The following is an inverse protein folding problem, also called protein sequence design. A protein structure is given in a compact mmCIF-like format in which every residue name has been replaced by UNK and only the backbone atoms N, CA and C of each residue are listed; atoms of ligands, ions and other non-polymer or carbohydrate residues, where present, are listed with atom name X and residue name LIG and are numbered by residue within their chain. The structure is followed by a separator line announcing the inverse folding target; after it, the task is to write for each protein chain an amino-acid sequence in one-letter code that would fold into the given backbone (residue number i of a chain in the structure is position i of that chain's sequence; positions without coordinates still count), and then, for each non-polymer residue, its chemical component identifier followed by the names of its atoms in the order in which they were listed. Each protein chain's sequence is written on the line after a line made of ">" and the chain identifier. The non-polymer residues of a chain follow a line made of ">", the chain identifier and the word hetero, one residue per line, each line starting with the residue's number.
data_IF_583500509153
#
_entry.id   IF_583500509153
#
_cell.length_a   1.000
_cell.length_b   1.000
_cell.length_c   1.000
_cell.angle_alpha   90.00
_cell.angle_beta   90.00
_cell.angle_gamma   90.00
#
_symmetry.space_group_name_H-M   'P 1'
#
loop_
_entity.id
_entity.type
_entity.pdbx_description
1 polymer ?
#
# COMPACT_ATOMS: atom_id res chain seq x y z
N UNK A 1 -5.33 10.15 -6.50
CA UNK A 1 -5.30 8.81 -6.57
C UNK A 1 -4.61 8.05 -5.50
N UNK A 2 -5.79 7.54 -4.69
CA UNK A 2 -5.65 7.14 -3.61
C UNK A 2 -4.33 5.80 -3.69
N UNK A 3 -3.10 5.99 -3.04
CA UNK A 3 -2.44 5.09 -2.48
C UNK A 3 -2.54 3.61 -1.65
N UNK A 4 -2.10 2.37 -1.81
CA UNK A 4 -2.12 1.65 -0.73
C UNK A 4 -1.28 2.48 0.09
N UNK A 5 -1.83 1.80 1.48
CA UNK A 5 -0.93 2.80 2.69
C UNK A 5 0.56 1.71 2.67
N UNK A 6 1.40 2.37 3.03
CA UNK A 6 2.95 1.73 2.88
C UNK A 6 2.53 0.41 4.18
N UNK A 7 2.27 0.79 5.34
CA UNK A 7 1.88 -0.26 6.00
C UNK A 7 1.04 -1.30 5.36
N UNK A 8 0.67 -1.67 4.21
CA UNK A 8 0.01 -2.73 3.72
C UNK A 8 1.04 -3.44 2.97
N UNK A 9 1.84 -2.94 1.89
CA UNK A 9 2.60 -3.55 0.97
C UNK A 9 3.83 -3.90 2.30
N UNK A 10 4.35 -3.61 3.32
CA UNK A 10 5.46 -3.54 4.01
C UNK A 10 5.02 -5.34 5.05
N UNK A 11 3.35 -5.45 5.55
CA UNK A 11 2.99 -6.44 5.89
C UNK A 11 2.83 -7.46 5.12
N UNK A 12 2.67 -7.55 3.82
CA UNK A 12 2.25 -8.55 2.63
C UNK A 12 4.28 -8.57 2.45
N UNK A 13 4.85 -8.03 2.22
CA UNK A 13 6.87 -7.92 2.62
C UNK A 13 6.85 -9.42 3.94
N UNK A 14 6.81 -8.32 4.97
CA UNK A 14 7.07 -9.11 6.20
C UNK A 14 6.51 -10.71 6.66
N UNK A 15 5.30 -10.73 6.06
CA UNK A 15 4.72 -12.00 6.48
C UNK A 15 4.27 -12.89 4.69
N UNK A 16 5.59 -13.78 4.37
CA UNK A 16 5.54 -14.44 3.03
C UNK A 16 4.58 -15.57 3.41
N UNK A 17 4.44 -16.20 4.77
CA UNK A 17 3.69 -17.57 5.11
C UNK A 17 1.82 -17.29 5.02
N UNK A 18 2.20 -16.06 4.88
CA UNK A 18 0.30 -15.36 4.17
C UNK A 18 0.21 -15.96 2.85
N UNK A 19 0.98 -16.12 1.71
CA UNK A 19 0.90 -16.20 0.62
C UNK A 19 -0.14 -15.20 -0.14
N UNK A 20 0.15 -14.49 0.25
CA UNK A 20 -0.53 -12.40 -0.61
C UNK A 20 0.00 -12.34 -1.71
N UNK A 21 -0.07 -11.62 -2.60
CA UNK A 21 0.22 -11.15 -3.58
C UNK A 21 0.71 -9.71 -3.06
N UNK A 22 1.90 -9.23 -3.25
CA UNK A 22 2.09 -7.97 -3.43
C UNK A 22 2.68 -7.14 -4.54
N UNK A 23 1.76 -6.04 -4.97
CA UNK A 23 1.96 -5.49 -6.60
C UNK A 23 3.32 -4.58 -6.36
N UNK A 24 3.86 -5.20 -7.39
CA UNK A 24 5.04 -4.17 -7.82
C UNK A 24 5.10 -2.92 -7.83
N UNK A 25 3.89 -1.90 -7.87
CA UNK A 25 3.46 -0.92 -8.32
C UNK A 25 3.48 -0.08 -6.73
N UNK A 26 2.86 -0.97 -5.77
CA UNK A 26 2.70 -0.50 -4.84
C UNK A 26 3.96 -0.64 -3.76
N UNK A 27 4.72 -1.07 -4.14
CA UNK A 27 5.88 -1.50 -3.39
C UNK A 27 7.00 -0.33 -4.13
N UNK A 28 6.96 -0.12 -5.71
CA UNK A 28 7.35 1.14 -6.05
C UNK A 28 7.67 2.70 -5.31
N UNK A 29 5.79 2.39 -5.44
CA UNK A 29 5.73 3.81 -4.26
C UNK A 29 6.08 3.86 -2.64
N UNK A 30 6.21 3.05 -1.82
CA UNK A 30 6.16 2.27 -0.63
C UNK A 30 7.87 2.82 -0.45
N UNK A 31 8.35 2.21 -1.27
CA UNK A 31 9.61 2.79 -1.41
C UNK A 31 10.21 4.31 -1.93
N UNK A 32 9.63 4.83 -2.83
CA UNK A 32 9.61 6.09 -3.20
C UNK A 32 9.30 6.98 -1.88
N UNK A 33 8.64 6.90 -1.17
CA UNK A 33 7.95 7.38 0.36
C UNK A 33 9.14 7.12 1.19
N UNK A 34 9.29 6.30 1.79
CA UNK A 34 10.44 5.69 2.34
C UNK A 34 11.93 6.17 2.29
N UNK A 35 12.37 6.18 0.83
CA UNK A 35 13.69 6.48 0.62
C UNK A 35 13.80 7.82 -0.42
N UNK A 36 12.65 8.44 -0.39
CA UNK A 36 12.75 9.68 -1.37
C UNK A 36 13.38 10.08 -1.93
N UNK A 37 12.80 8.79 -3.16
CA UNK A 37 13.06 8.14 -4.56
C UNK A 37 12.22 9.21 -5.86
N UNK A 38 12.87 9.58 -6.41
CA UNK A 38 12.13 9.43 -7.88
C UNK A 38 11.51 8.06 -8.31
N UNK A 39 10.01 7.86 -8.94
CA UNK A 39 9.29 7.05 -9.53
C UNK A 39 10.55 6.00 -10.18
N UNK A 40 11.47 6.59 -11.16
CA UNK A 40 12.04 5.56 -12.76
C UNK A 40 13.31 4.93 -11.11
N UNK A 41 13.85 5.32 -10.19
CA UNK A 41 14.74 4.60 -9.40
C UNK A 41 13.86 3.89 -8.81
N UNK A 42 12.78 4.36 -7.72
CA UNK A 42 11.94 3.08 -7.22
C UNK A 42 11.59 2.10 -7.82
N UNK A 43 11.19 2.01 -8.95
CA UNK A 43 10.59 0.88 -9.34
C UNK A 43 11.65 0.23 -9.98
N UNK A 44 13.08 0.67 -10.41
CA UNK A 44 14.75 -0.29 -10.40
C UNK A 44 14.05 -0.70 -9.45
N UNK A 45 14.10 -0.68 -7.92
CA UNK A 45 14.74 -1.70 -6.64
C UNK A 45 13.38 -2.38 -6.91
N UNK A 46 12.22 -1.90 -6.29
CA UNK A 46 11.26 -3.09 -6.48
C UNK A 46 10.90 -4.29 -7.12
N UNK A 47 11.60 -4.24 -8.84
CA UNK A 47 11.90 -5.19 -9.45
C UNK A 47 12.56 -6.68 -8.96
N UNK A 48 13.26 -5.91 -7.94
CA UNK A 48 14.26 -6.56 -7.33
C UNK A 48 13.86 -7.79 -6.64
N UNK A 49 12.90 -7.41 -6.10
CA UNK A 49 12.20 -8.48 -4.52
C UNK A 49 11.74 -9.31 -5.47
N UNK A 50 11.80 -10.54 -4.84
CA UNK A 50 11.44 -11.95 -5.32
C UNK A 50 11.24 -12.27 -4.09
N UNK A 51 10.25 -12.79 -3.65
CA UNK A 51 9.61 -14.22 -2.96
C UNK A 51 9.30 -13.01 -1.99
N UNK A 52 8.54 -12.16 -1.86
CA UNK A 52 8.82 -11.09 -0.73
C UNK A 52 10.43 -10.63 -0.36
N UNK A 53 11.47 -11.00 -0.70
CA UNK A 53 12.87 -10.72 0.12
C UNK A 53 13.69 -9.66 -0.60
N UNK A 54 13.84 -8.49 0.02
CA UNK A 54 14.80 -7.49 -0.44
C UNK A 54 16.48 -8.01 -0.47
N UNK A 55 16.68 -8.27 -1.40
CA UNK A 55 17.93 -8.79 -1.72
C UNK A 55 19.39 -7.64 -1.50
N UNK A 56 20.35 -7.69 -0.93
CA UNK A 56 21.13 -7.03 -1.13
C UNK A 56 21.77 -5.84 -2.63
N UNK A 57 21.93 -5.01 -2.39
CA UNK A 57 22.30 -3.56 -3.78
C UNK A 57 23.69 -3.87 -4.05
N UNK A 58 23.58 -4.39 -5.31
CA UNK A 58 24.98 -4.65 -6.24
C UNK A 58 25.37 -2.57 -6.05
N UNK A 59 26.43 -2.96 -6.65
CA UNK A 59 27.45 -1.41 -6.88
C UNK A 59 26.53 -0.78 -7.83
N UNK A 60 26.95 -1.40 -9.39
CA UNK A 60 26.06 -0.35 -10.14
C UNK A 60 24.71 0.29 -10.04
N UNK A 61 23.69 -0.68 -8.47
CA UNK A 61 22.49 -0.17 -8.46
C UNK A 61 22.43 1.17 -6.97
N UNK A 62 23.37 0.39 -5.91
CA UNK A 62 23.69 2.02 -5.31
C UNK A 62 24.13 3.44 -6.21
N UNK A 63 25.17 3.39 -6.89
CA UNK A 63 25.61 4.20 -7.53
C UNK A 63 24.32 5.08 -8.38
N UNK A 64 23.60 4.28 -9.04
CA UNK A 64 22.11 4.49 -9.80
C UNK A 64 21.26 5.39 -8.95
N UNK A 65 20.88 4.80 -7.71
CA UNK A 65 19.63 5.11 -6.82
C UNK A 65 20.41 6.59 -5.88
N UNK A 66 21.63 6.31 -5.68
CA UNK A 66 22.60 7.39 -5.04
C UNK A 66 22.43 6.65 -3.27
N UNK A 67 23.74 7.41 -2.71
CA UNK A 67 24.25 6.36 -1.21
C UNK A 67 23.24 7.05 -0.40
N UNK A 68 22.60 7.85 -0.05
CA UNK A 68 21.32 8.31 1.23
C UNK A 68 20.36 6.97 0.88
N UNK A 69 19.86 7.00 -0.28
CA UNK A 69 18.71 6.16 -1.06
C UNK A 69 19.02 4.37 -0.32
N UNK A 70 20.41 3.81 -1.28
CA UNK A 70 20.68 2.87 -0.62
C UNK A 70 21.10 2.46 0.50
N UNK A 71 21.74 3.50 1.37
CA UNK A 71 21.52 3.32 2.91
C UNK A 71 20.24 3.10 3.79
N UNK A 72 19.21 4.20 3.24
CA UNK A 72 17.84 3.31 3.73
C UNK A 72 17.34 2.74 2.86
N UNK A 73 17.72 1.16 1.98
CA UNK A 73 17.37 0.67 1.68
C UNK A 73 17.37 -0.31 2.50
N UNK A 74 19.16 -0.74 2.74
CA UNK A 74 20.08 -1.58 3.60
C UNK A 74 18.95 -1.52 4.94
N UNK A 75 18.98 -0.47 5.48
CA UNK A 75 17.97 -0.44 7.09
C UNK A 75 16.24 -0.84 7.00
N UNK A 76 16.22 -0.98 5.74
CA UNK A 76 14.75 -1.10 5.95
C UNK A 76 15.17 -2.83 5.31
N UNK A 77 15.72 -3.34 4.70
CA UNK A 77 15.97 -4.90 4.53
C UNK A 77 16.27 -5.34 6.03
N UNK A 78 17.22 -4.73 6.25
CA UNK A 78 17.79 -4.97 8.17
C UNK A 78 16.25 -5.18 8.92
N UNK A 79 15.69 -4.47 8.64
CA UNK A 79 14.61 -4.07 9.50
C UNK A 79 13.61 -5.01 9.59
N UNK A 80 12.73 -5.32 8.23
CA UNK A 80 12.39 -6.87 7.45
C UNK A 80 13.15 -7.96 7.88
N UNK A 81 14.27 -8.06 8.33
CA UNK A 81 15.14 -9.43 8.42
C UNK A 81 14.79 -9.67 10.03
N UNK A 82 15.64 -8.51 10.44
CA UNK A 82 15.13 -8.74 12.24
C UNK A 82 13.95 -8.95 12.45
N UNK A 83 12.47 -8.20 12.00
CA UNK A 83 11.50 -8.56 12.25
C UNK A 83 11.02 -10.03 12.01
N UNK A 84 11.26 -10.55 10.84
CA UNK A 84 11.18 -12.18 10.35
C UNK A 84 11.60 -13.33 11.76
N UNK A 85 13.04 -12.84 11.87
CA UNK A 85 13.61 -13.79 13.05
C UNK A 85 12.65 -13.61 14.54
N UNK A 86 11.80 -12.80 14.31
CA UNK A 86 10.79 -12.82 15.88
C UNK A 86 9.57 -13.71 15.47
N UNK A 87 8.60 -14.04 16.49
CA UNK A 87 7.15 -14.34 16.56
C UNK A 87 6.45 -13.19 15.67
N UNK A 88 5.79 -14.20 14.76
CA UNK A 88 4.49 -13.19 14.27
C UNK A 88 3.52 -12.25 14.87
N UNK A 89 3.52 -10.84 14.80
CA UNK A 89 3.27 -10.55 15.58
C UNK A 89 1.53 -9.87 15.15
N UNK A 90 0.46 -9.64 16.21
CA UNK A 90 -0.75 -9.30 15.53
C UNK A 90 -0.66 -8.02 14.22
N UNK A 91 -1.37 -8.21 13.35
CA UNK A 91 -1.43 -6.53 12.67
C UNK A 91 -1.46 -5.24 13.21
N UNK A 92 -2.35 -5.12 14.11
CA UNK A 92 -2.20 -3.79 14.50
C UNK A 92 -0.84 -3.77 14.80
N UNK A 93 0.07 -4.53 16.13
CA UNK A 93 0.81 -4.23 16.35
C UNK A 93 2.11 -4.20 15.39
N UNK A 94 1.89 -4.60 14.55
CA UNK A 94 3.15 -4.50 12.87
C UNK A 94 2.49 -3.51 12.55
N UNK A 95 1.30 -2.27 12.50
CA UNK A 95 0.87 -1.20 11.58
C UNK A 95 1.88 0.06 12.64
N UNK A 96 1.88 -0.22 14.10
CA UNK A 96 2.01 0.40 14.97
C UNK A 96 3.84 0.44 14.87
N UNK A 97 4.14 -0.34 15.20
CA UNK A 97 5.77 -0.64 14.54
C UNK A 97 6.29 0.46 13.38
N UNK A 98 5.90 -0.64 12.11
CA UNK A 98 5.62 0.41 10.75
C UNK A 98 6.14 2.18 11.12
N UNK A 99 4.97 1.87 11.83
CA UNK A 99 4.51 3.94 11.99
C UNK A 99 5.59 4.73 12.39
N UNK A 100 5.59 4.26 13.88
CA UNK A 100 6.59 4.41 14.96
C UNK A 100 8.16 4.37 14.47
N UNK A 101 8.77 3.45 13.53
CA UNK A 101 10.31 2.91 13.40
C UNK A 101 10.55 3.71 12.09
N UNK A 102 9.33 3.50 11.24
CA UNK A 102 9.54 3.94 9.75
C UNK A 102 8.89 5.18 9.14
N UNK A 103 7.91 5.30 9.38
CA UNK A 103 7.32 6.73 9.10
C UNK A 103 6.91 7.69 9.60
N UNK A 104 7.22 7.79 10.99
CA UNK A 104 7.80 8.86 11.77
C UNK A 104 8.92 9.59 11.73
N UNK A 105 9.61 9.34 10.83
CA UNK A 105 11.11 10.20 10.13
C UNK A 105 10.19 10.94 9.18
N UNK A 106 9.39 10.54 8.54
CA UNK A 106 8.97 10.97 7.08
C UNK A 106 7.91 12.53 7.47
N UNK A 107 8.25 13.75 6.67
CA UNK A 107 7.36 15.08 6.51
C UNK A 107 5.72 14.20 5.91
N UNK A 108 4.83 14.22 7.42
CA UNK A 108 3.62 14.19 6.87
C UNK A 108 3.14 14.95 5.79
N UNK A 109 2.68 14.16 4.73
CA UNK A 109 1.71 14.74 4.10
C UNK A 109 0.45 14.55 5.07
N UNK A 110 -0.73 15.43 5.28
CA UNK A 110 -1.31 15.64 6.45
C UNK A 110 -2.79 14.19 5.90
N UNK A 111 -3.13 13.92 4.70
CA UNK A 111 -3.97 13.13 4.53
C UNK A 111 -3.22 11.35 4.61
N UNK A 112 -1.62 11.42 4.39
CA UNK A 112 -1.52 9.82 4.62
C UNK A 112 -0.89 9.57 6.40
N UNK A 113 -1.29 10.29 6.64
CA UNK A 113 -1.18 10.43 8.60
C UNK A 113 -2.44 9.98 8.76
N UNK A 114 -3.66 10.38 8.11
CA UNK A 114 -5.01 10.30 8.59
C UNK A 114 -5.41 8.43 8.03
N UNK A 115 -4.87 8.16 6.91
CA UNK A 115 -5.08 6.71 6.02
C UNK A 115 -4.51 5.83 7.04
N UNK A 116 -3.05 6.34 7.78
CA UNK A 116 -2.32 5.19 8.49
C UNK A 116 -3.28 5.02 9.60
N UNK A 117 -3.43 6.07 10.50
CA UNK A 117 -4.07 5.95 11.67
C UNK A 117 -5.54 5.48 11.74
N UNK A 118 -6.52 5.41 10.58
CA UNK A 118 -7.32 4.96 10.33
C UNK A 118 -7.38 3.28 10.03
N UNK A 119 -6.18 3.28 9.38
CA UNK A 119 -5.87 1.46 8.99
C UNK A 119 -5.26 0.98 10.25
N UNK A 120 -4.51 1.76 11.13
CA UNK A 120 -4.46 0.85 12.62
C UNK A 120 -5.52 0.66 13.65
N UNK A 121 -6.53 1.85 13.42
CA UNK A 121 -7.98 1.45 14.07
C UNK A 121 -8.86 0.42 13.90
N UNK A 122 -8.31 0.46 12.45
CA UNK A 122 -9.03 -0.96 11.90
C UNK A 122 -8.85 -2.41 12.23
N UNK A 123 -7.45 -2.21 11.70
CA UNK A 123 -6.55 -3.07 12.35
C UNK A 123 -6.78 -3.42 13.66
N UNK A 124 -6.92 -2.69 14.79
CA UNK A 124 -7.13 -3.38 16.10
C UNK A 124 -8.23 -3.70 16.16
N UNK A 125 -9.72 -2.75 16.01
CA UNK A 125 -11.03 -3.24 15.93
C UNK A 125 -11.29 -4.71 15.30
N UNK A 126 -10.48 -5.13 14.10
CA UNK A 126 -10.62 -6.28 13.79
C UNK A 126 -10.22 -7.37 14.05
N UNK A 127 -8.60 -7.47 14.80
CA UNK A 127 -8.04 -8.43 15.79
C UNK A 127 -9.29 -8.54 17.29
N UNK A 128 -9.26 -7.76 17.87
CA UNK A 128 -10.40 -8.03 18.82
C UNK A 128 -11.20 -8.49 18.69
N UNK A 129 -11.73 -7.89 17.60
CA UNK A 129 -13.03 -9.00 17.01
C UNK A 129 -13.36 -10.64 16.57
N UNK A 130 -12.29 -10.55 16.17
CA UNK A 130 -11.66 -12.38 15.57
C UNK A 130 -10.86 -12.95 16.36
N UNK A 131 -10.16 -12.22 17.41
CA UNK A 131 -9.97 -13.34 18.68
C UNK A 131 -10.22 -14.01 19.24
N UNK A 132 -12.18 -13.95 18.96
CA UNK A 132 -12.97 -14.51 19.71
C UNK A 132 -13.30 -16.07 18.66
N UNK A 133 -12.88 -16.21 17.33
CA UNK A 133 -13.49 -16.95 16.24
C UNK A 133 -12.20 -17.21 15.82
N UNK A 134 -12.28 -18.71 15.75
CA UNK A 134 -10.98 -19.21 14.70
C UNK A 134 -11.63 -19.11 13.56
N UNK A 135 -10.65 -18.15 12.92
CA UNK A 135 -10.75 -18.42 11.26
C UNK A 135 -10.14 -18.72 10.64
N UNK A 136 -9.27 -20.13 11.21
CA UNK A 136 -8.69 -21.08 10.25
C UNK A 136 -7.25 -20.68 9.18
N UNK A 137 -7.31 -19.37 9.48
CA UNK A 137 -6.52 -18.52 8.93
C UNK A 137 -5.68 -17.31 9.87
N UNK A 138 -4.03 -16.84 9.99
CA UNK A 138 -3.83 -15.57 10.88
C UNK A 138 -4.64 -14.60 10.36
N UNK A 139 -4.84 -14.07 11.35
CA UNK A 139 -6.13 -12.82 11.48
C UNK A 139 -5.46 -11.88 10.79
N UNK A 140 -4.50 -11.78 10.93
CA UNK A 140 -3.33 -10.59 9.71
C UNK A 140 -3.72 -10.92 8.52
N UNK A 141 -3.50 -12.15 8.00
CA UNK A 141 -4.10 -12.42 6.75
C UNK A 141 -5.47 -12.47 6.19
N UNK A 142 -6.03 -12.28 7.36
CA UNK A 142 -7.70 -12.27 7.35
C UNK A 142 -8.20 -11.26 6.99
N UNK A 143 -6.97 -10.15 7.87
CA UNK A 143 -7.32 -8.57 7.66
C UNK A 143 -7.16 -8.13 6.30
N UNK A 144 -5.90 -8.65 5.62
CA UNK A 144 -5.12 -8.17 4.03
C UNK A 144 -6.25 -8.84 3.37
N UNK A 145 -6.44 -9.79 3.17
CA UNK A 145 -8.15 -10.22 2.62
C UNK A 145 -9.38 -9.59 2.35
N UNK A 146 -9.79 -8.91 3.55
CA UNK A 146 -10.88 -8.50 3.90
C UNK A 146 -10.96 -6.87 3.15
N UNK A 147 -9.16 -6.27 3.19
CA UNK A 147 -8.66 -5.02 2.55
C UNK A 147 -8.67 -5.18 1.45
N UNK A 148 -8.18 -6.15 0.68
CA UNK A 148 -7.79 -6.44 -0.90
C UNK A 148 -9.17 -6.87 -1.45
N UNK A 149 -10.57 -7.57 -0.72
CA UNK A 149 -11.48 -8.08 -1.73
C UNK A 149 -12.49 -7.06 -1.30
N UNK A 150 -12.31 -5.83 -1.18
CA UNK A 150 -12.57 -4.50 -1.64
C UNK A 150 -14.19 -4.13 -0.12
N UNK A 151 -13.73 -4.62 1.09
CA UNK A 151 -14.89 -4.56 2.17
C UNK A 151 -14.42 -3.17 2.81
N UNK A 152 -13.07 -2.50 2.15
CA UNK A 152 -12.93 -1.27 2.68
C UNK A 152 -12.19 -0.39 1.53
N UNK A 153 -13.07 -0.62 0.25
CA UNK A 153 -12.94 0.50 -0.99
C UNK A 153 -14.26 1.79 -0.22
N UNK A 154 -13.45 2.52 0.79
CA UNK A 154 -13.59 4.19 0.55
C UNK A 154 -14.63 4.44 0.78
N UNK A 155 -15.84 3.85 1.64
CA UNK A 155 -16.79 4.18 1.88
C UNK A 155 -17.54 3.60 3.11
N UNK A 156 -16.75 3.67 4.14
CA UNK A 156 -17.18 3.97 5.34
C UNK A 156 -15.99 5.19 5.97
N UNK A 157 -16.90 6.09 5.85
CA UNK A 157 -16.86 7.80 6.81
C UNK A 157 -17.20 8.57 6.74
N UNK A 158 -17.58 8.76 5.38
CA UNK A 158 -18.47 10.49 4.86
C UNK A 158 -20.14 9.61 4.83
N UNK A 159 -21.00 9.51 5.68
CA UNK A 159 -22.37 9.52 4.99
C UNK A 159 -22.97 9.37 3.95
N UNK A 160 -23.41 8.97 3.12
CA UNK A 160 -23.40 9.35 1.11
C UNK A 160 -24.40 10.47 1.39
N UNK A 161 -23.75 11.93 1.47
CA UNK A 161 -24.78 12.92 0.74
C UNK A 161 -25.80 12.20 -0.09
N UNK A 162 -27.17 12.48 -0.25
CA UNK A 162 -28.22 11.91 -0.82
C UNK A 162 -27.81 11.52 -2.39
N UNK A 163 -27.78 10.56 -2.40
CA UNK A 163 -27.54 9.60 -3.74
C UNK A 163 -28.35 10.09 -5.16
N UNK A 164 -29.16 10.54 -4.54
CA UNK A 164 -29.83 10.69 -5.73
C UNK A 164 -30.07 11.51 -7.29
N UNK A 165 -28.98 12.31 -6.69
CA UNK A 165 -28.33 13.53 -8.45
C UNK A 165 -27.07 13.53 -7.72
N UNK A 166 -26.22 12.57 -7.98
CA UNK A 166 -24.98 12.30 -7.97
C UNK A 166 -24.15 11.49 -9.23
N UNK A 167 -23.21 12.08 -9.72
CA UNK A 167 -22.43 12.14 -10.38
C UNK A 167 -20.76 11.29 -9.55
N UNK A 168 -20.73 9.81 -9.83
CA UNK A 168 -19.91 9.05 -9.42
C UNK A 168 -18.46 8.96 -9.99
N UNK A 169 -17.28 9.58 -9.51
CA UNK A 169 -15.70 9.29 -10.60
C UNK A 169 -14.81 8.13 -9.11
N UNK A 170 -14.55 7.32 -10.50
CA UNK A 170 -14.33 6.19 -9.54
C UNK A 170 -12.81 5.65 -10.87
N UNK A 171 -12.34 4.63 -10.31
CA UNK A 171 -11.68 3.63 -11.52
C UNK A 171 -12.48 2.52 -11.81
N UNK A 172 -12.32 1.97 -12.66
CA UNK A 172 -12.81 1.07 -13.26
C UNK A 172 -12.70 -0.42 -12.16
N UNK A 173 -11.72 -0.57 -11.71
CA UNK A 173 -12.02 -1.41 -10.41
C UNK A 173 -12.51 -1.21 -9.59
N UNK A 174 -12.72 0.27 -8.75
CA UNK A 174 -13.33 0.31 -7.78
C UNK A 174 -14.70 0.41 -8.44
N UNK A 175 -15.08 0.79 -9.80
CA UNK A 175 -16.57 0.84 -9.80
C UNK A 175 -17.13 -1.08 -10.02
N UNK A 176 -16.33 -1.86 -10.23
CA UNK A 176 -16.94 -3.35 -10.74
C UNK A 176 -16.90 -3.93 -8.85
N UNK A 177 -16.03 -3.63 -8.37
CA UNK A 177 -15.57 -4.18 -7.03
C UNK A 177 -16.36 -3.66 -5.96
N UNK A 178 -17.13 -2.22 -6.07
CA UNK A 178 -18.01 -1.71 -5.31
C UNK A 178 -19.35 -2.31 -5.79
N UNK A 179 -19.82 -2.79 -7.20
CA UNK A 179 -20.80 -3.42 -7.32
C UNK A 179 -21.84 -2.22 -7.38
N UNK A 180 -21.22 -1.46 -8.25
CA UNK A 180 -21.98 0.16 -8.57
C UNK A 180 -23.12 0.13 -9.84
N UNK A 181 -24.02 0.75 -9.95
CA UNK A 181 -24.62 0.77 -11.43
C UNK A 181 -24.70 1.67 -11.41
N UNK A 182 -24.97 1.99 -12.80
CA UNK A 182 -25.43 3.59 -13.16
C UNK A 182 -26.07 3.55 -14.61
N UNK A 183 -26.80 4.43 -14.92
CA UNK A 183 -27.64 4.60 -16.25
C UNK A 183 -26.47 4.88 -17.58
N UNK A 184 -25.47 5.87 -16.65
CA UNK A 184 -24.55 6.10 -18.32
C UNK A 184 -23.30 5.86 -17.17
N UNK A 185 -22.03 5.34 -18.35
CA UNK A 185 -20.89 5.53 -17.75
C UNK A 185 -20.24 5.94 -19.19
N UNK A 186 -18.78 7.02 -18.86
CA UNK A 186 -18.09 7.69 -19.35
C UNK A 186 -16.47 7.23 -18.86
N UNK A 187 -15.89 7.06 -20.05
CA UNK A 187 -14.59 5.89 -19.48
C UNK A 187 -14.01 7.20 -20.14
N UNK A 188 -12.84 7.42 -19.56
CA UNK A 188 -12.02 8.64 -20.04
C UNK A 188 -10.37 7.98 -19.49
N UNK A 189 -9.45 7.91 -20.42
CA UNK A 189 -8.08 7.26 -19.90
C UNK A 189 -7.46 8.96 -20.15
N UNK A 190 -7.17 9.08 -18.38
CA UNK A 190 -6.42 10.49 -18.27
C UNK A 190 -4.91 10.29 -18.63
N UNK A 191 -4.25 9.21 -19.19
CA UNK A 191 -3.63 8.91 -19.29
C UNK A 191 -2.61 8.92 -20.79
N UNK A 192 -4.09 9.15 -21.56
CA UNK A 192 -3.53 9.34 -23.13
C UNK A 192 -2.86 10.72 -23.56
N UNK A 193 -1.43 9.79 -24.09
CA UNK A 193 -0.78 10.82 -24.89
C UNK A 193 -1.35 11.68 -25.94
N UNK A 194 -2.60 11.30 -26.32
CA UNK A 194 -3.61 12.14 -27.31
C UNK A 194 -4.04 13.56 -26.74
N UNK A 195 -4.09 13.11 -25.74
CA UNK A 195 -4.70 15.07 -24.75
C UNK A 195 -3.93 15.89 -25.38
N UNK A 196 -2.75 15.97 -25.65
CA UNK A 196 -1.48 16.75 -25.55
C UNK A 196 -1.65 17.28 -27.29
N UNK A 197 -2.10 16.36 -28.54
CA UNK A 197 -1.92 16.58 -29.37
C UNK A 197 -1.48 18.19 -29.74
N UNK A 198 -0.80 18.99 -29.20
CA UNK A 198 -0.61 20.65 -30.30
C UNK A 198 -0.84 20.05 -31.42
N UNK A 199 -1.69 20.48 -32.24
CA UNK A 199 -1.59 20.58 -33.84
C UNK A 199 -0.45 21.86 -33.96
N UNK A 200 0.70 21.81 -34.35
CA UNK A 200 1.60 22.17 -34.98
C UNK A 200 1.32 22.22 -36.24
N UNK A 201 0.80 22.66 -36.98
CA UNK A 201 1.19 23.58 -38.42
C UNK A 201 2.11 24.53 -38.74
#
# INVERSE_FOLDING_TARGET
>A
VRHPPIQLTLALLAHPQWQLDWGVPDLAQSLQLLLKLDPVRAWLLSRQVLDCNLPALELWQRERVGFRAAQGYDLLRQWLDSYRQGPEQPIDLFFQRVFGELLSRLPPARDDLVVCRQLLVSAHKFIKTTGRINLGISPGAAFIRMLSAGTVAAESLLEPANREHAVILTTPYAYISGHLRSTVQVWMDCTSRRWFQQDVR
#
